data_IF_026869432561
#
_entry.id   IF_026869432561
#
_cell.length_a   1.000
_cell.length_b   1.000
_cell.length_c   1.000
_cell.angle_alpha   90.00
_cell.angle_beta   90.00
_cell.angle_gamma   90.00
#
_symmetry.space_group_name_H-M   'P 1'
#
loop_
_entity.id
_entity.type
_entity.pdbx_description
1 polymer ?
#
# COMPACT_ATOMS: atom_id res chain seq x y z
N UNK A 1 75.39 -27.98 34.49
CA UNK A 1 75.70 -27.06 33.49
C UNK A 1 75.54 -27.32 32.07
N UNK A 2 75.56 -26.14 31.25
CA UNK A 2 75.54 -25.81 29.37
C UNK A 2 74.63 -26.05 28.75
N UNK A 3 74.05 -24.87 28.63
CA UNK A 3 72.94 -24.47 27.57
C UNK A 3 73.41 -24.52 26.44
N UNK A 4 72.99 -24.83 25.08
CA UNK A 4 73.43 -24.64 23.68
C UNK A 4 72.54 -23.49 23.10
N UNK A 5 73.30 -22.73 23.11
CA UNK A 5 73.60 -22.33 21.34
C UNK A 5 72.17 -21.79 20.46
N UNK A 6 72.09 -20.41 20.03
CA UNK A 6 71.29 -19.86 19.20
C UNK A 6 71.52 -20.56 17.30
N UNK A 7 70.65 -20.66 16.79
CA UNK A 7 70.72 -20.75 14.97
C UNK A 7 69.93 -19.50 14.61
N UNK A 8 69.94 -18.89 13.74
CA UNK A 8 69.33 -17.85 12.94
C UNK A 8 68.84 -18.78 11.78
N UNK A 9 67.94 -19.10 11.30
CA UNK A 9 67.08 -18.75 10.24
C UNK A 9 65.65 -18.02 9.97
N UNK A 10 66.42 -16.98 9.11
CA UNK A 10 65.39 -16.83 7.68
C UNK A 10 64.32 -17.03 7.18
N UNK A 11 63.97 -16.02 6.85
CA UNK A 11 61.96 -15.28 6.85
C UNK A 11 62.31 -15.46 4.81
N UNK A 12 61.08 -16.40 4.59
CA UNK A 12 60.50 -16.23 3.37
C UNK A 12 59.15 -16.32 3.61
N UNK A 13 58.59 -15.19 2.73
CA UNK A 13 57.23 -15.12 3.03
C UNK A 13 56.53 -15.84 1.69
N UNK A 14 55.28 -16.53 2.36
CA UNK A 14 54.35 -17.33 1.66
C UNK A 14 53.29 -16.30 1.44
N UNK A 15 53.13 -15.76 0.27
CA UNK A 15 51.62 -14.70 0.04
C UNK A 15 50.27 -15.85 -0.02
N UNK A 16 49.92 -15.70 0.90
CA UNK A 16 48.45 -16.57 0.74
C UNK A 16 47.32 -15.22 0.00
N UNK A 17 47.42 -15.29 -1.43
CA UNK A 17 45.73 -14.75 -1.90
C UNK A 17 44.85 -15.79 -1.87
N UNK A 18 44.05 -16.05 -1.27
CA UNK A 18 42.60 -16.62 -0.92
C UNK A 18 41.02 -15.99 -0.90
N UNK A 19 41.11 -15.47 -2.04
CA UNK A 19 39.17 -14.63 -2.50
C UNK A 19 38.79 -15.88 -1.98
N UNK A 20 38.34 -15.56 -1.10
CA UNK A 20 36.86 -14.59 -0.84
C UNK A 20 35.22 -15.59 -1.84
N UNK A 21 34.46 -16.25 -1.15
CA UNK A 21 33.25 -16.93 -1.20
C UNK A 21 32.39 -17.87 0.24
N UNK A 22 31.96 -16.88 0.70
CA UNK A 22 31.14 -17.59 2.34
C UNK A 22 30.94 -16.53 3.30
N UNK A 23 29.92 -15.49 2.95
CA UNK A 23 29.15 -14.80 3.42
C UNK A 23 28.39 -13.92 2.93
N UNK A 24 26.88 -13.96 2.46
CA UNK A 24 26.29 -13.12 1.93
C UNK A 24 25.07 -13.80 1.26
N UNK A 25 24.03 -13.92 1.94
CA UNK A 25 22.82 -13.80 1.15
C UNK A 25 21.91 -14.13 2.67
N UNK A 26 21.89 -13.52 3.49
CA UNK A 26 20.60 -12.96 4.20
C UNK A 26 19.91 -11.82 3.75
N UNK A 27 18.47 -12.82 2.93
CA UNK A 27 17.65 -11.87 2.62
C UNK A 27 16.89 -11.44 3.31
N UNK A 28 17.26 -10.14 3.94
CA UNK A 28 16.69 -9.22 4.41
C UNK A 28 15.33 -8.67 3.81
N UNK A 29 14.20 -8.96 3.96
CA UNK A 29 12.60 -8.60 3.34
C UNK A 29 12.87 -7.12 3.53
N UNK A 30 13.01 -6.30 2.46
CA UNK A 30 12.68 -4.52 2.72
C UNK A 30 11.23 -4.66 3.16
N UNK A 31 10.87 -4.83 4.50
CA UNK A 31 9.71 -3.91 4.88
C UNK A 31 10.24 -2.18 4.55
N UNK A 32 8.91 -1.74 3.85
CA UNK A 32 9.26 0.02 3.66
C UNK A 32 9.16 -0.16 5.05
N UNK A 33 11.04 0.65 5.09
CA UNK A 33 11.70 1.28 6.26
C UNK A 33 10.53 3.17 6.48
N UNK A 34 9.84 3.09 7.28
CA UNK A 34 9.17 4.82 7.38
C UNK A 34 10.12 5.06 6.86
N UNK A 35 9.76 6.61 6.10
CA UNK A 35 10.49 7.28 5.80
C UNK A 35 10.94 8.37 7.26
N UNK A 36 11.91 8.77 7.60
CA UNK A 36 12.48 9.00 9.25
C UNK A 36 11.43 10.40 9.65
N UNK A 37 11.12 10.91 8.81
CA UNK A 37 10.07 11.97 9.23
C UNK A 37 8.46 11.31 9.42
N UNK A 38 8.04 10.51 8.97
CA UNK A 38 6.60 10.28 9.10
C UNK A 38 6.07 10.13 10.24
N UNK A 39 5.29 10.73 10.90
CA UNK A 39 3.84 10.43 11.87
C UNK A 39 3.11 9.75 11.65
N UNK A 40 2.63 8.73 12.32
CA UNK A 40 1.25 7.63 12.19
C UNK A 40 0.40 8.60 13.27
N UNK A 41 -0.70 8.37 12.38
CA UNK A 41 -2.01 9.13 12.99
C UNK A 41 -3.40 8.89 12.63
N UNK A 42 -4.20 8.94 13.92
CA UNK A 42 -5.53 9.08 13.57
C UNK A 42 -6.33 10.56 13.28
N UNK A 43 -7.21 10.27 12.90
CA UNK A 43 -8.27 11.54 12.46
C UNK A 43 -9.72 11.01 12.87
N UNK A 44 -10.65 12.27 13.40
CA UNK A 44 -11.98 12.17 13.89
C UNK A 44 -11.94 13.54 13.32
N UNK A 45 -13.64 13.64 12.45
CA UNK A 45 -13.54 14.87 11.49
C UNK A 45 -15.21 14.64 11.95
N UNK A 46 -15.32 15.90 12.66
CA UNK A 46 -17.30 16.41 12.72
C UNK A 46 -17.66 17.30 12.17
N UNK A 47 -19.30 17.66 11.98
CA UNK A 47 -19.71 19.09 11.76
C UNK A 47 -19.51 19.97 12.58
N UNK A 48 -19.72 19.91 13.75
CA UNK A 48 -19.99 20.89 14.68
C UNK A 48 -18.75 20.76 16.37
N UNK A 49 -18.38 22.09 16.00
CA UNK A 49 -17.46 22.26 17.10
C UNK A 49 -17.75 21.44 18.63
N UNK A 50 -19.33 21.66 19.10
CA UNK A 50 -19.67 21.09 20.59
C UNK A 50 -19.61 20.07 20.92
N UNK A 51 -19.72 18.75 19.36
CA UNK A 51 -19.41 17.31 19.06
C UNK A 51 -17.64 17.31 19.27
N UNK A 52 -17.16 18.06 18.86
CA UNK A 52 -15.61 17.88 18.62
C UNK A 52 -15.46 17.97 19.98
N UNK A 53 -15.94 18.79 20.43
CA UNK A 53 -15.41 19.09 22.24
C UNK A 53 -15.75 17.89 23.25
N UNK A 54 -17.14 17.35 23.00
CA UNK A 54 -17.69 16.63 23.68
C UNK A 54 -16.67 14.97 23.26
N UNK A 55 -16.43 14.88 22.55
CA UNK A 55 -15.52 13.96 22.08
C UNK A 55 -14.49 13.78 22.33
N UNK A 56 -13.59 14.91 22.49
CA UNK A 56 -12.17 15.51 23.02
C UNK A 56 -12.68 15.60 24.33
N UNK A 57 -13.60 15.35 25.22
CA UNK A 57 -13.81 15.21 26.54
C UNK A 57 -13.89 13.61 26.96
N UNK A 58 -14.24 12.90 26.27
CA UNK A 58 -14.54 11.77 26.07
C UNK A 58 -13.01 10.60 26.05
N UNK A 59 -12.27 11.44 25.05
CA UNK A 59 -10.83 11.19 24.61
C UNK A 59 -10.09 10.73 25.75
N UNK A 60 -10.42 12.04 26.38
CA UNK A 60 -8.99 12.93 27.59
C UNK A 60 -9.97 11.81 28.90
N UNK A 61 -10.72 10.74 28.81
CA UNK A 61 -11.33 9.96 30.33
C UNK A 61 -11.43 8.93 29.77
N UNK A 62 -10.34 8.34 28.54
CA UNK A 62 -9.63 7.50 27.93
C UNK A 62 -10.73 6.44 27.14
N UNK A 63 -11.72 7.10 26.32
CA UNK A 63 -12.55 6.70 25.79
C UNK A 63 -11.71 5.64 24.54
N UNK A 64 -11.96 4.52 23.88
CA UNK A 64 -11.34 4.19 22.80
C UNK A 64 -11.32 5.29 21.28
N UNK A 65 -10.31 6.02 20.74
CA UNK A 65 -10.10 6.61 19.57
C UNK A 65 -11.05 6.10 18.23
N UNK A 66 -10.25 4.62 17.98
CA UNK A 66 -11.16 3.84 17.09
C UNK A 66 -12.29 3.56 16.77
N UNK A 67 -12.85 3.35 17.89
CA UNK A 67 -14.50 3.64 18.31
C UNK A 67 -15.52 4.41 17.84
N UNK A 68 -15.07 6.15 18.92
CA UNK A 68 -15.41 6.78 18.70
C UNK A 68 -15.45 7.16 16.97
N UNK A 69 -13.94 7.14 16.27
CA UNK A 69 -14.27 7.49 14.87
C UNK A 69 -15.07 6.64 13.80
N UNK A 70 -15.31 5.40 14.15
CA UNK A 70 -15.98 4.44 13.40
C UNK A 70 -17.46 5.03 13.46
N UNK A 71 -17.57 5.60 14.98
CA UNK A 71 -19.26 5.79 15.30
C UNK A 71 -19.91 7.25 14.82
N UNK A 72 -18.65 8.03 14.93
CA UNK A 72 -19.09 9.74 14.77
C UNK A 72 -18.21 10.32 13.82
N UNK A 73 -17.32 9.95 13.18
CA UNK A 73 -16.52 10.64 12.52
C UNK A 73 -16.72 10.88 11.02
N UNK A 74 -17.29 11.71 10.53
CA UNK A 74 -17.59 12.02 8.74
C UNK A 74 -16.08 11.83 7.75
N UNK A 75 -15.21 11.91 8.40
CA UNK A 75 -14.14 11.29 7.07
C UNK A 75 -13.91 9.84 6.63
N UNK A 76 -13.67 9.88 5.60
CA UNK A 76 -13.73 8.55 4.60
C UNK A 76 -12.63 7.47 5.56
N UNK A 77 -11.71 7.67 6.36
CA UNK A 77 -10.85 6.96 7.74
C UNK A 77 -12.03 6.58 8.65
N UNK A 78 -12.69 7.03 8.69
CA UNK A 78 -13.89 6.29 9.77
C UNK A 78 -13.89 5.07 9.94
N UNK A 79 -14.07 4.39 8.88
CA UNK A 79 -14.05 2.75 8.27
C UNK A 79 -13.30 2.20 9.33
N UNK A 80 -11.82 2.61 9.29
CA UNK A 80 -10.69 1.93 9.80
C UNK A 80 -10.31 2.87 11.32
N UNK A 81 -11.19 3.45 11.76
CA UNK A 81 -11.22 3.97 13.11
C UNK A 81 -10.09 5.09 12.86
N UNK A 82 -10.20 6.02 11.92
CA UNK A 82 -9.46 7.32 11.81
C UNK A 82 -8.72 7.05 11.19
N UNK A 83 -7.63 5.94 10.58
CA UNK A 83 -5.99 5.75 11.00
C UNK A 83 -5.78 6.15 9.66
N UNK A 84 -4.97 7.24 9.40
CA UNK A 84 -4.42 7.84 8.34
C UNK A 84 -3.23 7.21 7.77
N UNK A 85 -2.67 6.14 8.17
CA UNK A 85 -1.31 5.57 8.37
C UNK A 85 -0.04 6.59 8.82
N UNK A 86 1.40 6.59 8.11
CA UNK A 86 2.75 7.25 8.58
C UNK A 86 2.55 8.20 7.40
N UNK A 87 2.36 9.59 8.13
CA UNK A 87 1.93 10.47 7.01
C UNK A 87 3.77 11.51 7.19
N UNK A 88 4.23 12.15 6.61
CA UNK A 88 5.24 13.26 6.45
C UNK A 88 4.37 14.43 6.53
N UNK A 89 4.90 14.83 8.33
CA UNK A 89 4.20 16.46 8.59
C UNK A 89 4.63 17.81 7.56
N UNK A 90 5.41 17.45 6.66
CA UNK A 90 5.79 18.30 5.65
C UNK A 90 5.07 18.34 4.75
N UNK A 91 3.55 17.75 4.44
CA UNK A 91 2.67 17.21 3.30
C UNK A 91 1.38 17.29 3.76
N UNK A 92 1.74 17.67 4.96
CA UNK A 92 -0.22 18.14 6.01
C UNK A 92 -0.23 19.65 5.84
N UNK A 93 -1.77 19.89 6.02
CA UNK A 93 -2.07 21.37 5.68
C UNK A 93 -1.79 21.87 6.57
N UNK A 94 -1.51 23.03 7.15
CA UNK A 94 -0.95 23.87 8.09
C UNK A 94 -2.17 23.83 9.53
N UNK A 95 -3.22 23.27 9.44
CA UNK A 95 -3.79 23.21 10.30
C UNK A 95 -3.36 21.77 10.95
N UNK A 96 -3.49 20.98 10.68
CA UNK A 96 -3.06 19.77 11.29
C UNK A 96 -1.48 19.79 11.55
N UNK A 97 -0.43 20.47 10.91
CA UNK A 97 0.66 20.57 11.79
C UNK A 97 0.84 21.54 12.58
N UNK A 98 -0.10 22.36 12.88
CA UNK A 98 0.24 23.18 13.86
C UNK A 98 -1.05 22.21 14.62
N UNK A 99 -1.78 21.20 14.78
CA UNK A 99 -2.12 20.51 15.61
C UNK A 99 -1.28 19.22 16.10
N UNK A 100 -0.59 19.31 15.85
CA UNK A 100 0.95 17.94 15.84
C UNK A 100 1.99 18.96 16.25
N UNK A 101 2.01 20.15 16.29
CA UNK A 101 3.28 20.81 17.71
C UNK A 101 2.71 20.63 18.97
N UNK A 102 3.40 19.90 19.68
CA UNK A 102 3.19 19.57 20.91
C UNK A 102 2.28 18.52 21.34
N UNK A 103 1.80 17.83 20.18
CA UNK A 103 1.24 16.20 20.52
C UNK A 103 1.90 15.26 19.81
N UNK A 104 2.42 14.47 21.75
CA UNK A 104 3.87 13.48 21.52
C UNK A 104 2.72 12.27 21.29
N UNK A 105 3.49 10.83 21.04
CA UNK A 105 2.63 9.71 20.90
C UNK A 105 2.05 9.07 22.24
N UNK A 106 0.87 8.86 21.39
CA UNK A 106 -0.25 8.56 22.19
C UNK A 106 -1.27 9.66 22.93
N UNK A 107 -0.70 10.87 22.59
CA UNK A 107 -1.91 11.68 23.24
C UNK A 107 -2.71 12.50 22.04
N UNK A 108 -3.65 13.06 22.45
CA UNK A 108 -4.70 13.57 21.40
C UNK A 108 -4.55 15.00 21.31
N UNK A 109 -5.12 15.61 20.18
CA UNK A 109 -5.36 17.52 19.77
C UNK A 109 -5.88 18.08 20.80
N UNK A 110 -5.69 19.34 20.42
CA UNK A 110 -7.07 20.20 20.89
C UNK A 110 -8.00 19.98 19.52
N UNK A 111 -9.51 20.57 19.36
CA UNK A 111 -9.84 20.24 18.58
C UNK A 111 -9.26 21.61 17.30
N UNK A 112 -9.18 21.42 16.16
CA UNK A 112 -9.13 22.55 15.24
C UNK A 112 -10.19 22.72 14.23
N UNK A 113 -10.41 23.26 12.84
CA UNK A 113 -11.08 23.47 12.19
C UNK A 113 -10.36 23.16 11.19
N UNK A 114 -11.00 22.38 10.15
CA UNK A 114 -10.99 22.25 8.96
C UNK A 114 -11.66 22.18 8.14
N UNK A 115 -11.40 22.18 6.39
CA UNK A 115 -12.66 22.92 5.62
C UNK A 115 -13.71 21.35 5.69
N UNK A 116 -13.36 20.31 5.93
CA UNK A 116 -14.51 19.20 5.86
C UNK A 116 -14.87 19.55 7.40
N UNK A 117 -14.99 19.92 8.28
CA UNK A 117 -15.52 19.74 9.83
C UNK A 117 -14.43 20.45 10.80
N UNK A 118 -14.63 19.84 11.89
CA UNK A 118 -14.05 20.02 12.94
C UNK A 118 -13.25 18.48 13.39
N UNK A 119 -12.11 18.78 13.55
CA UNK A 119 -11.10 17.71 13.96
C UNK A 119 -10.45 17.50 14.99
N UNK A 120 -10.05 16.26 15.53
CA UNK A 120 -9.58 15.91 16.44
C UNK A 120 -7.89 14.80 15.80
N UNK A 121 -6.92 15.05 16.12
CA UNK A 121 -5.98 13.76 15.81
C UNK A 121 -5.24 13.39 16.85
N UNK A 122 -5.08 12.25 16.79
CA UNK A 122 -4.23 11.55 17.84
C UNK A 122 -2.92 10.91 17.05
N UNK A 123 -1.80 11.08 17.61
CA UNK A 123 -0.26 10.59 17.23
C UNK A 123 -0.34 9.10 17.90
N UNK A 124 -0.07 7.95 16.88
CA UNK A 124 0.18 6.67 17.97
C UNK A 124 1.38 6.41 18.26
N UNK A 125 1.41 5.67 18.95
CA UNK A 125 2.67 4.96 19.96
C UNK A 125 3.06 4.28 18.85
N UNK A 126 4.43 3.82 18.89
CA UNK A 126 5.11 2.77 17.73
C UNK A 126 4.26 0.82 18.11
N UNK A 127 4.16 1.09 19.76
CA UNK A 127 3.67 -0.06 19.76
C UNK A 127 1.53 -0.13 19.22
N UNK A 128 0.94 0.75 19.12
CA UNK A 128 -0.38 0.64 19.08
C UNK A 128 -0.23 0.79 17.05
N UNK A 129 0.88 1.12 16.34
CA UNK A 129 1.29 0.91 14.62
C UNK A 129 1.16 -0.97 14.58
N UNK A 130 2.31 -1.03 15.65
CA UNK A 130 2.40 -2.86 15.65
C UNK A 130 1.38 -3.11 15.91
N UNK A 131 0.59 -3.07 16.60
CA UNK A 131 -0.40 -3.98 16.90
C UNK A 131 -1.74 -3.81 15.85
N UNK A 132 -2.34 -2.67 15.14
CA UNK A 132 -2.78 -2.31 14.10
C UNK A 132 -2.23 -3.24 12.96
N UNK A 133 -1.13 -3.57 12.39
CA UNK A 133 -0.16 -4.34 11.45
C UNK A 133 -0.16 -5.70 11.59
N UNK A 134 -0.32 -5.95 12.99
CA UNK A 134 -0.36 -7.51 13.24
C UNK A 134 -2.03 -7.70 13.59
N UNK A 135 -2.84 -7.09 13.43
CA UNK A 135 -4.49 -7.18 13.68
C UNK A 135 -4.59 -6.96 11.97
N UNK A 136 -4.35 -6.60 11.58
CA UNK A 136 -4.52 -6.18 9.51
C UNK A 136 -4.18 -7.55 8.95
N UNK A 137 -2.68 -8.05 9.35
CA UNK A 137 -1.73 -9.21 9.06
C UNK A 137 -2.92 -10.64 9.56
N UNK A 138 -3.01 -10.33 10.98
CA UNK A 138 -4.51 -11.72 11.26
C UNK A 138 -5.49 -11.80 10.40
N UNK A 139 -5.97 -10.47 10.31
CA UNK A 139 -7.52 -10.20 9.10
C UNK A 139 -7.22 -11.07 7.53
N UNK A 140 -5.81 -10.57 7.31
CA UNK A 140 -5.61 -11.09 6.08
C UNK A 140 -5.63 -12.54 5.74
N UNK A 141 -4.88 -13.06 6.88
CA UNK A 141 -4.44 -14.33 6.72
C UNK A 141 -5.79 -15.27 7.42
N UNK A 142 -6.71 -14.36 8.31
CA UNK A 142 -8.50 -15.31 8.49
C UNK A 142 -9.31 -15.11 7.11
N UNK A 143 -9.21 -13.78 6.30
CA UNK A 143 -9.93 -13.86 5.12
C UNK A 143 -9.26 -14.88 4.17
N UNK A 144 -7.82 -15.11 4.22
CA UNK A 144 -7.35 -15.88 2.71
C UNK A 144 -7.55 -17.59 3.42
N UNK A 145 -7.89 -17.80 4.77
CA UNK A 145 -7.77 -18.86 5.48
C UNK A 145 -9.72 -18.98 5.00
N UNK A 146 -10.75 -18.31 5.30
CA UNK A 146 -11.89 -18.54 4.92
C UNK A 146 -12.16 -19.01 3.59
N UNK A 147 -11.71 -18.78 2.43
CA UNK A 147 -11.73 -19.07 1.25
C UNK A 147 -12.94 -17.85 0.71
N UNK A 148 -13.33 -16.85 2.03
CA UNK A 148 -14.17 -16.03 1.47
C UNK A 148 -13.98 -14.56 1.10
N UNK A 149 -12.65 -14.34 -0.19
CA UNK A 149 -11.79 -13.22 -0.52
C UNK A 149 -13.64 -13.06 -1.76
N UNK A 150 -14.13 -12.46 -1.58
CA UNK A 150 -15.02 -11.35 -1.93
C UNK A 150 -14.02 -10.38 -2.72
N UNK A 151 -13.68 -11.17 -3.96
CA UNK A 151 -13.06 -10.14 -5.15
C UNK A 151 -14.20 -9.71 -4.84
N UNK A 152 -14.25 -8.12 -4.43
CA UNK A 152 -15.35 -7.02 -5.03
C UNK A 152 -14.77 -6.88 -6.27
N UNK A 153 -14.46 -7.09 -7.96
CA UNK A 153 -14.31 -6.92 -8.81
C UNK A 153 -15.31 -5.51 -8.75
N UNK A 154 -14.25 -4.39 -9.16
CA UNK A 154 -15.19 -2.99 -9.85
C UNK A 154 -15.08 -3.64 -11.58
N UNK A 155 -16.54 -4.12 -11.95
CA UNK A 155 -16.94 -4.13 -13.28
C UNK A 155 -16.53 -2.88 -14.36
N UNK A 156 -16.43 -1.84 -13.82
CA UNK A 156 -16.11 -0.59 -14.27
C UNK A 156 -14.78 -0.24 -15.18
N UNK A 157 -13.71 -0.88 -14.10
CA UNK A 157 -12.16 -0.76 -14.50
C UNK A 157 -11.68 0.44 -14.36
N UNK A 158 -12.24 1.45 -13.65
CA UNK A 158 -11.99 2.46 -13.43
C UNK A 158 -10.87 2.97 -12.17
N UNK A 159 -10.63 1.54 -11.25
CA UNK A 159 -9.41 1.79 -10.42
C UNK A 159 -8.41 1.38 -11.46
N UNK A 160 -8.36 0.24 -11.79
CA UNK A 160 -7.48 -0.10 -12.96
C UNK A 160 -6.76 1.21 -13.89
N UNK A 161 -7.74 1.98 -14.53
CA UNK A 161 -7.28 3.15 -15.48
C UNK A 161 -6.89 4.24 -14.33
N UNK A 162 -7.28 4.27 -13.29
CA UNK A 162 -6.89 5.27 -12.60
C UNK A 162 -5.42 4.93 -12.17
N UNK A 163 -5.05 3.58 -11.34
CA UNK A 163 -3.88 3.36 -11.32
C UNK A 163 -2.95 3.34 -11.91
N UNK A 164 -3.27 2.88 -13.31
CA UNK A 164 -2.33 3.11 -14.27
C UNK A 164 -2.13 4.61 -14.71
N UNK A 165 -3.03 5.58 -14.63
CA UNK A 165 -2.74 7.06 -14.85
C UNK A 165 -1.70 7.43 -13.72
N UNK A 166 -1.73 7.23 -12.67
CA UNK A 166 -0.91 7.42 -11.21
C UNK A 166 0.41 6.90 -11.83
N UNK A 167 0.84 6.04 -12.24
CA UNK A 167 1.67 5.31 -12.10
C UNK A 167 2.53 6.28 -13.34
N UNK A 168 2.01 6.45 -14.23
CA UNK A 168 2.61 6.96 -15.94
C UNK A 168 3.48 8.06 -15.75
N UNK A 169 4.29 7.92 -16.32
CA UNK A 169 5.20 9.79 -16.54
C UNK A 169 4.34 10.47 -16.91
N UNK A 170 4.05 11.49 -16.48
CA UNK A 170 3.17 12.99 -17.15
C UNK A 170 4.26 14.03 -16.74
N UNK A 171 3.89 15.00 -17.61
CA UNK A 171 4.55 15.76 -17.74
C UNK A 171 4.09 16.89 -16.44
N UNK A 172 4.54 17.87 -15.80
CA UNK A 172 4.01 18.69 -14.55
C UNK A 172 3.08 19.39 -14.70
N UNK A 173 2.82 19.84 -15.92
CA UNK A 173 1.30 20.95 -16.48
C UNK A 173 0.32 20.05 -17.10
N UNK A 174 0.63 18.73 -17.38
CA UNK A 174 -0.58 17.29 -17.43
C UNK A 174 -2.24 18.01 -17.58
N UNK A 175 -2.22 18.23 -16.68
CA UNK A 175 -3.80 18.97 -15.64
C UNK A 175 -4.16 20.26 -16.13
N UNK A 176 -3.46 21.08 -17.24
CA UNK A 176 -3.79 22.51 -17.18
C UNK A 176 -4.24 22.67 -18.58
N UNK A 177 -4.01 21.54 -19.43
CA UNK A 177 -4.28 21.36 -20.53
C UNK A 177 -5.53 20.28 -21.14
N UNK A 178 -7.18 20.65 -20.96
CA UNK A 178 -7.86 19.31 -21.43
C UNK A 178 -7.23 18.10 -22.49
N UNK A 179 -7.10 18.81 -23.68
CA UNK A 179 -6.41 18.17 -24.61
C UNK A 179 -5.27 17.28 -24.30
N UNK A 180 -4.16 17.90 -23.61
CA UNK A 180 -2.53 17.24 -22.82
C UNK A 180 -3.46 16.13 -22.03
N UNK A 181 -4.45 16.42 -21.41
CA UNK A 181 -4.87 15.75 -19.91
C UNK A 181 -5.88 14.34 -20.66
N UNK A 182 -6.20 14.71 -22.01
CA UNK A 182 -7.26 13.14 -22.51
C UNK A 182 -6.14 12.82 -23.37
N UNK A 183 -4.75 12.98 -24.19
CA UNK A 183 -4.02 12.11 -24.75
C UNK A 183 -3.31 11.82 -23.68
N UNK A 184 -2.96 12.35 -22.41
CA UNK A 184 -2.08 11.39 -20.93
C UNK A 184 -2.49 10.11 -20.52
N UNK A 185 -3.92 10.57 -20.58
CA UNK A 185 -4.92 9.59 -19.86
C UNK A 185 -5.12 7.99 -21.01
N UNK A 186 -5.47 8.60 -22.51
CA UNK A 186 -5.28 7.81 -23.11
C UNK A 186 -4.14 6.69 -23.53
N UNK A 187 -2.76 7.21 -23.44
CA UNK A 187 -0.87 6.93 -23.66
C UNK A 187 -1.41 5.74 -22.26
N UNK A 188 -1.17 6.65 -20.78
CA UNK A 188 -1.56 5.69 -19.90
C UNK A 188 -1.94 3.97 -19.95
N UNK A 189 -3.46 4.47 -20.56
CA UNK A 189 -4.22 3.16 -20.62
C UNK A 189 -4.00 2.32 -21.73
N UNK A 190 -3.08 2.45 -22.71
CA UNK A 190 -2.71 2.17 -23.91
C UNK A 190 -1.43 1.33 -23.35
N UNK A 191 -0.76 1.72 -22.72
CA UNK A 191 0.48 1.51 -21.91
C UNK A 191 0.31 0.14 -21.01
N UNK A 192 -0.48 0.30 -20.16
CA UNK A 192 -1.10 -0.57 -19.03
C UNK A 192 -1.80 -1.95 -20.28
N UNK A 193 -2.54 -1.70 -20.83
CA UNK A 193 -3.42 -2.30 -21.71
C UNK A 193 -2.18 -3.41 -22.31
N UNK A 194 -0.97 -2.82 -23.27
CA UNK A 194 0.48 -3.57 -23.91
C UNK A 194 1.14 -4.54 -22.93
N UNK A 195 1.11 -4.31 -21.74
CA UNK A 195 1.76 -4.46 -20.53
C UNK A 195 0.61 -5.61 -20.07
N UNK A 196 -0.59 -5.76 -20.03
CA UNK A 196 -1.43 -6.69 -19.78
C UNK A 196 -0.92 -7.74 -20.60
N UNK A 197 -1.42 -7.20 -21.91
CA UNK A 197 -1.33 -8.51 -22.65
C UNK A 197 0.02 -8.88 -23.34
N UNK A 198 0.85 -8.07 -23.26
CA UNK A 198 2.37 -9.18 -23.05
C UNK A 198 2.36 -10.18 -22.31
N UNK A 199 1.50 -10.29 -21.17
CA UNK A 199 2.24 -10.94 -19.68
C UNK A 199 0.92 -12.45 -20.16
N UNK A 200 0.51 -12.20 -21.09
CA UNK A 200 -0.55 -13.41 -21.47
C UNK A 200 -0.05 -13.94 -22.86
N UNK A 201 0.61 -13.16 -24.14
CA UNK A 201 1.46 -13.64 -25.33
C UNK A 201 1.98 -15.30 -24.59
N UNK A 202 1.53 -15.88 -25.60
CA UNK A 202 2.22 -17.19 -25.56
C UNK A 202 3.68 -17.08 -25.65
N UNK A 203 4.25 -16.29 -26.75
CA UNK A 203 5.97 -16.18 -26.44
C UNK A 203 6.50 -15.87 -25.18
N UNK A 204 5.80 -15.38 -23.83
CA UNK A 204 6.44 -15.04 -22.67
C UNK A 204 6.30 -15.95 -21.80
N UNK A 205 5.15 -17.06 -22.27
CA UNK A 205 4.73 -18.06 -21.56
C UNK A 205 5.42 -18.91 -20.45
N UNK A 206 7.39 -18.91 -21.04
CA UNK A 206 8.30 -19.55 -20.43
C UNK A 206 8.71 -18.80 -19.37
N UNK A 207 8.51 -16.96 -19.19
CA UNK A 207 9.07 -16.15 -18.16
C UNK A 207 7.93 -16.15 -16.74
N UNK A 208 6.63 -16.57 -17.78
CA UNK A 208 5.56 -16.44 -16.58
C UNK A 208 5.02 -17.95 -16.29
N UNK A 209 5.42 -18.95 -16.46
CA UNK A 209 5.66 -19.83 -16.10
C UNK A 209 5.99 -20.07 -14.43
N UNK A 210 6.29 -19.74 -13.60
CA UNK A 210 6.68 -19.73 -12.26
C UNK A 210 5.75 -18.56 -11.04
N UNK A 211 4.85 -18.02 -12.06
CA UNK A 211 3.85 -17.23 -11.13
C UNK A 211 2.73 -17.78 -10.77
N UNK A 212 2.37 -17.56 -9.30
CA UNK A 212 1.08 -17.91 -8.51
C UNK A 212 0.07 -18.22 -9.18
N UNK A 213 -0.76 -18.85 -9.31
CA UNK A 213 -2.07 -19.05 -9.98
C UNK A 213 -2.86 -17.73 -9.72
N UNK A 214 -2.86 -17.44 -8.17
CA UNK A 214 -3.74 -16.28 -7.81
C UNK A 214 -3.46 -15.13 -8.60
N UNK A 215 -1.92 -14.52 -9.16
CA UNK A 215 -1.10 -13.69 -9.84
C UNK A 215 -2.04 -13.84 -11.21
N UNK A 216 -1.99 -15.16 -11.52
CA UNK A 216 -2.31 -15.34 -12.93
C UNK A 216 -3.74 -14.70 -13.23
N UNK A 217 -4.36 -15.20 -12.11
CA UNK A 217 -5.60 -14.97 -12.05
C UNK A 217 -6.03 -13.41 -11.68
N UNK A 218 -5.66 -12.65 -11.32
CA UNK A 218 -5.78 -11.27 -10.84
C UNK A 218 -5.20 -10.34 -12.02
N UNK A 219 -4.27 -10.52 -12.59
CA UNK A 219 -3.64 -10.29 -13.83
C UNK A 219 -4.66 -10.48 -14.76
N UNK A 220 -5.65 -11.31 -15.16
CA UNK A 220 -6.54 -11.86 -16.27
C UNK A 220 -7.76 -10.76 -16.27
N UNK A 221 -8.22 -10.64 -14.28
CA UNK A 221 -9.52 -9.86 -13.92
C UNK A 221 -9.24 -8.44 -14.44
N UNK A 222 -7.99 -8.35 -13.92
CA UNK A 222 -7.43 -6.42 -14.52
C UNK A 222 -7.23 -6.28 -15.91
N UNK A 223 -7.26 -7.78 -16.42
CA UNK A 223 -6.80 -7.19 -18.42
C UNK A 223 -8.44 -7.10 -18.68
N UNK A 224 -9.66 -8.04 -18.37
CA UNK A 224 -10.78 -7.58 -18.27
C UNK A 224 -11.55 -6.75 -18.07
N UNK A 225 -11.41 -6.23 -16.88
CA UNK A 225 -11.47 -4.98 -16.18
C UNK A 225 -11.06 -3.63 -17.42
N UNK A 226 -9.83 -3.32 -17.95
CA UNK A 226 -9.31 -2.59 -18.60
C UNK A 226 -9.67 -2.57 -20.22
N UNK A 227 -10.60 -3.75 -20.47
CA UNK A 227 -11.09 -3.74 -21.55
C UNK A 227 -12.72 -3.65 -21.42
N UNK A 228 -13.50 -3.83 -20.26
CA UNK A 228 -14.70 -3.09 -19.73
C UNK A 228 -14.45 -1.54 -19.94
N UNK A 229 -13.47 -0.98 -19.52
CA UNK A 229 -13.04 0.78 -18.92
C UNK A 229 -13.39 1.19 -20.43
N UNK A 230 -12.40 0.46 -21.63
CA UNK A 230 -12.50 0.90 -22.98
C UNK A 230 -13.83 0.65 -23.93
N UNK A 231 -14.45 -0.12 -23.60
CA UNK A 231 -16.10 -0.72 -24.17
C UNK A 231 -15.39 -1.48 -25.43
N UNK A 232 -14.00 -2.21 -24.72
CA UNK A 232 -13.59 -2.81 -26.22
C UNK A 232 -13.74 -3.96 -25.69
N UNK A 233 -14.98 -5.22 -25.63
CA UNK A 233 -15.26 -6.28 -25.30
C UNK A 233 -15.24 -6.98 -26.44
N UNK A 234 -13.93 -7.87 -26.87
CA UNK A 234 -14.55 -8.77 -27.98
C UNK A 234 -15.36 -9.85 -27.48
N UNK A 235 -15.92 -10.57 -28.57
CA UNK A 235 -16.44 -11.82 -28.39
C UNK A 235 -16.07 -12.96 -28.23
N UNK A 236 -14.74 -13.56 -27.96
CA UNK A 236 -13.85 -14.79 -28.05
C UNK A 236 -13.62 -14.77 -26.47
N UNK A 237 -13.92 -14.15 -25.71
CA UNK A 237 -13.41 -14.39 -24.16
C UNK A 237 -14.77 -15.22 -23.33
N UNK A 238 -15.46 -16.16 -24.11
CA UNK A 238 -16.16 -16.95 -23.11
C UNK A 238 -15.60 -17.89 -22.31
N UNK A 239 -15.48 -18.23 -21.62
CA UNK A 239 -15.52 -19.19 -20.53
C UNK A 239 -16.05 -20.18 -21.41
N UNK A 240 -15.42 -21.19 -21.65
CA UNK A 240 -15.70 -22.41 -22.20
C UNK A 240 -16.84 -23.44 -20.84
N UNK A 241 -17.99 -23.06 -20.77
CA UNK A 241 -19.11 -23.39 -20.19
C UNK A 241 -19.50 -24.45 -21.05
N UNK A 242 -19.65 -25.85 -20.74
CA UNK A 242 -20.03 -26.96 -21.31
C UNK A 242 -21.86 -26.52 -21.03
N UNK A 243 -22.03 -26.47 -22.29
CA UNK A 243 -23.69 -26.08 -22.93
C UNK A 243 -24.40 -27.33 -22.94
N UNK A 244 -25.26 -27.48 -21.22
CA UNK A 244 -26.24 -28.80 -21.60
C UNK A 244 -26.98 -28.45 -22.22
N UNK A 245 -27.66 -29.53 -23.40
CA UNK A 245 -28.49 -29.32 -23.95
C UNK A 245 -29.92 -29.42 -23.31
N UNK A 246 -30.68 -28.34 -22.98
CA UNK A 246 -32.00 -28.78 -23.15
C UNK A 246 -33.00 -28.86 -24.56
N UNK A 247 -33.68 -29.97 -24.52
CA UNK A 247 -34.19 -30.54 -25.19
C UNK A 247 -35.66 -29.41 -25.66
N UNK A 248 -35.67 -29.37 -27.24
CA UNK A 248 -36.95 -28.87 -27.49
C UNK A 248 -38.02 -29.63 -27.46
N UNK A 249 -38.96 -28.63 -26.72
CA UNK A 249 -40.41 -29.21 -26.28
C UNK A 249 -41.58 -27.69 -27.12
#
# INVERSE_FOLDING_TARGET
MSVPRRFRVAVWPVVVVGLGLGFLFLSARAGQDPSPNTVPLRLIVVNSADEAEKLLGQLRSGADFAVLAREKSVDATSVDGGFLGSVDPGSLRAELRDALQGTEPGQVSRVFKLPAGFAILKVLRPSEVSDLETAERARQFAVSAEGSVRFDFDISGINEAESALANFPKPADWYLDLRGACETRKQSLDAVQERAERLFDPANAAQNAGRPPIDVMSARVAQGQLYAYRGKMAPGHRAVGNRVPHGDH
#
